data_IF_226887196605
#
_entry.id   IF_226887196605
#
_cell.length_a   1.000
_cell.length_b   1.000
_cell.length_c   1.000
_cell.angle_alpha   90.00
_cell.angle_beta   90.00
_cell.angle_gamma   90.00
#
_symmetry.space_group_name_H-M   'P 1'
#
loop_
_entity.id
_entity.type
_entity.pdbx_description
1 polymer ?
#
# COMPACT_ATOMS: atom_id res chain seq x y z
N UNK A 1 -44.36 -10.34 -1.13
CA UNK A 1 -44.19 -8.73 -1.08
C UNK A 1 -42.19 -9.17 -1.05
N UNK A 2 -41.69 -8.84 -2.11
CA UNK A 2 -39.88 -9.51 -2.23
C UNK A 2 -39.14 -8.18 -2.62
N UNK A 3 -38.73 -7.77 -1.11
CA UNK A 3 -37.44 -6.86 -1.58
C UNK A 3 -36.51 -7.62 -1.73
N UNK A 4 -35.90 -7.35 -3.33
CA UNK A 4 -34.48 -6.95 -4.22
C UNK A 4 -33.88 -6.35 -3.94
N UNK A 5 -32.94 -5.83 -3.00
CA UNK A 5 -31.93 -4.66 -2.74
C UNK A 5 -31.24 -4.51 -3.85
N UNK A 6 -31.11 -4.56 -5.38
CA UNK A 6 -30.51 -4.43 -6.33
C UNK A 6 -29.43 -3.59 -6.11
N UNK A 7 -27.89 -4.26 -5.21
CA UNK A 7 -26.58 -3.81 -5.46
C UNK A 7 -26.07 -3.70 -7.05
N UNK A 8 -26.35 -2.59 -7.56
CA UNK A 8 -25.97 -2.17 -8.95
C UNK A 8 -24.30 -2.53 -8.92
N UNK A 9 -23.68 -3.23 -8.92
CA UNK A 9 -21.91 -3.70 -9.48
C UNK A 9 -22.33 -2.85 -11.08
N UNK A 10 -21.70 -1.83 -11.01
CA UNK A 10 -21.72 -1.08 -12.14
C UNK A 10 -20.13 -1.13 -12.45
N UNK A 11 -19.72 -1.79 -13.40
CA UNK A 11 -18.34 -1.69 -14.20
C UNK A 11 -17.83 -0.37 -13.69
N UNK A 12 -16.66 -0.35 -13.04
CA UNK A 12 -15.74 0.62 -12.78
C UNK A 12 -14.51 0.83 -13.87
N UNK A 13 -14.53 1.20 -15.15
CA UNK A 13 -13.27 1.61 -15.63
C UNK A 13 -13.40 3.07 -15.51
N UNK A 14 -11.82 3.71 -15.00
CA UNK A 14 -11.44 4.90 -15.35
C UNK A 14 -11.19 6.00 -14.41
N UNK A 15 -11.14 5.48 -13.15
CA UNK A 15 -11.36 6.12 -11.86
C UNK A 15 -9.73 6.76 -11.51
N UNK A 16 -9.10 6.34 -12.17
CA UNK A 16 -7.21 6.79 -11.56
C UNK A 16 -6.88 7.42 -13.16
N UNK A 17 -7.41 7.81 -14.11
CA UNK A 17 -6.89 8.86 -15.42
C UNK A 17 -7.52 10.59 -15.37
N UNK A 18 -6.84 10.69 -14.08
CA UNK A 18 -7.51 12.30 -14.81
C UNK A 18 -6.12 13.12 -14.75
N UNK A 19 -5.91 14.43 -14.73
CA UNK A 19 -4.63 15.17 -14.77
C UNK A 19 -3.71 15.08 -13.99
N UNK A 20 -4.51 15.17 -12.60
CA UNK A 20 -3.65 14.63 -11.61
C UNK A 20 -2.76 13.52 -11.25
N UNK A 21 -3.55 12.39 -12.03
CA UNK A 21 -2.89 11.11 -12.14
C UNK A 21 -1.53 11.63 -12.74
N UNK A 22 -1.77 12.69 -13.96
CA UNK A 22 -0.73 12.14 -15.72
C UNK A 22 0.76 13.28 -14.83
N UNK A 23 0.39 14.29 -14.16
CA UNK A 23 1.31 14.71 -13.14
C UNK A 23 2.05 13.76 -12.36
N UNK A 24 1.43 13.08 -11.31
CA UNK A 24 2.03 12.46 -10.43
C UNK A 24 2.60 10.98 -11.27
N UNK A 25 2.27 10.96 -12.34
CA UNK A 25 3.32 9.84 -13.11
C UNK A 25 4.22 10.30 -14.14
N UNK A 26 4.87 11.99 -14.29
CA UNK A 26 5.93 12.43 -14.48
C UNK A 26 6.82 12.44 -13.51
N UNK A 27 6.42 12.77 -12.16
CA UNK A 27 7.00 12.81 -11.10
C UNK A 27 7.77 11.48 -10.93
N UNK A 28 7.13 10.28 -11.23
CA UNK A 28 7.73 9.00 -11.35
C UNK A 28 8.52 8.99 -11.77
N UNK A 29 8.11 9.28 -13.21
CA UNK A 29 9.29 9.07 -13.97
C UNK A 29 10.78 9.54 -14.02
N UNK A 30 10.96 10.81 -13.54
CA UNK A 30 11.65 11.54 -12.93
C UNK A 30 12.90 11.04 -11.85
N UNK A 31 11.55 10.28 -10.89
CA UNK A 31 12.19 9.51 -9.65
C UNK A 31 12.98 8.63 -9.86
N UNK A 32 11.95 7.45 -10.71
CA UNK A 32 12.57 6.16 -11.33
C UNK A 32 13.83 6.30 -12.45
N UNK A 33 13.69 7.12 -13.20
CA UNK A 33 15.72 7.66 -13.93
C UNK A 33 16.37 7.81 -12.76
N UNK A 34 16.21 8.46 -11.77
CA UNK A 34 16.91 8.70 -10.93
C UNK A 34 17.50 7.49 -9.83
N UNK A 35 16.43 6.40 -9.97
CA UNK A 35 16.79 4.69 -9.57
C UNK A 35 16.80 5.21 -7.82
N UNK A 36 15.93 6.46 -7.54
CA UNK A 36 15.87 7.44 -5.97
C UNK A 36 14.89 6.25 -5.04
N UNK A 37 15.25 6.69 -3.78
CA UNK A 37 14.71 5.23 -2.44
C UNK A 37 13.44 7.03 -2.10
N UNK A 38 12.54 6.27 -2.36
CA UNK A 38 10.90 6.84 -1.63
C UNK A 38 10.60 6.63 -0.65
N UNK A 39 10.73 7.30 0.72
CA UNK A 39 9.91 7.10 2.33
C UNK A 39 8.84 7.43 2.00
N UNK A 40 7.56 6.74 2.45
CA UNK A 40 6.42 7.02 2.24
C UNK A 40 6.23 7.32 3.87
N UNK A 41 6.05 8.67 4.46
CA UNK A 41 5.89 8.99 5.96
C UNK A 41 4.44 9.27 5.81
N UNK A 42 3.16 9.32 6.24
CA UNK A 42 1.75 9.07 6.71
C UNK A 42 1.81 10.69 7.19
N UNK A 43 0.85 11.15 6.85
CA UNK A 43 0.51 12.70 7.27
C UNK A 43 -1.46 12.24 8.09
N UNK A 44 -1.92 13.42 7.82
CA UNK A 44 -3.20 13.14 8.52
C UNK A 44 -4.22 12.68 7.00
N UNK A 45 -5.45 11.70 7.77
CA UNK A 45 -6.39 11.34 6.28
C UNK A 45 -7.10 12.75 6.47
N UNK A 46 -7.12 12.78 4.94
CA UNK A 46 -8.59 13.59 4.67
C UNK A 46 -9.61 14.23 5.40
N UNK A 47 -10.43 13.04 6.01
CA UNK A 47 -11.20 13.06 7.35
C UNK A 47 -10.11 13.19 8.80
N UNK A 48 -9.90 14.47 8.77
CA UNK A 48 -9.38 14.62 9.97
C UNK A 48 -9.84 14.63 11.75
N UNK A 49 -11.28 13.98 12.01
CA UNK A 49 -11.98 14.10 12.87
C UNK A 49 -11.23 12.90 13.78
N UNK A 50 -11.40 13.31 14.99
CA UNK A 50 -10.59 12.60 16.13
C UNK A 50 -11.59 11.40 16.64
N UNK A 51 -10.98 10.35 16.52
CA UNK A 51 -12.11 9.13 17.52
C UNK A 51 -12.33 9.72 18.71
N UNK A 52 -10.94 9.88 19.44
CA UNK A 52 -11.46 10.18 20.50
C UNK A 52 -10.46 11.84 20.99
N UNK A 53 -10.79 12.54 21.65
CA UNK A 53 -10.00 13.62 21.84
C UNK A 53 -8.64 13.11 22.96
N UNK A 54 -8.55 12.49 23.93
CA UNK A 54 -7.55 11.73 24.16
C UNK A 54 -6.60 11.07 23.10
N UNK A 55 -6.98 10.58 22.05
CA UNK A 55 -6.33 9.57 21.43
C UNK A 55 -5.55 10.51 20.40
N UNK A 56 -3.97 10.34 20.05
CA UNK A 56 -3.59 10.97 19.20
C UNK A 56 -3.36 10.01 17.56
N UNK A 57 -3.70 11.30 16.96
CA UNK A 57 -3.95 10.01 15.07
C UNK A 57 -2.71 9.80 15.10
N UNK A 58 -1.46 9.42 15.44
CA UNK A 58 -0.38 7.89 15.13
C UNK A 58 -0.59 6.97 15.76
N UNK A 59 -1.35 6.70 16.49
CA UNK A 59 -2.20 5.20 17.49
C UNK A 59 -3.04 4.52 15.96
N UNK A 60 -3.48 5.04 15.66
CA UNK A 60 -5.00 4.51 14.68
C UNK A 60 -4.90 4.95 13.07
N UNK A 61 -4.81 6.57 13.01
CA UNK A 61 -4.75 6.78 11.64
C UNK A 61 -4.01 6.87 10.66
N UNK A 62 -2.73 7.03 10.89
CA UNK A 62 -1.55 7.10 10.34
C UNK A 62 -1.13 5.85 9.73
N UNK A 63 -0.98 4.53 10.80
CA UNK A 63 -0.75 3.13 9.92
C UNK A 63 -1.82 3.20 9.00
N UNK A 64 -2.95 3.46 9.32
CA UNK A 64 -4.05 3.26 7.80
C UNK A 64 -4.23 3.90 6.81
N UNK A 65 -3.23 5.51 6.76
CA UNK A 65 -3.47 6.22 5.89
C UNK A 65 -2.06 5.73 5.13
N UNK A 66 -0.95 4.99 5.40
CA UNK A 66 0.33 5.00 4.85
C UNK A 66 0.01 3.28 4.39
N UNK A 67 -1.02 2.56 5.15
CA UNK A 67 -1.68 0.72 4.73
C UNK A 67 -2.49 1.38 3.15
N UNK A 68 -3.34 2.66 3.02
CA UNK A 68 -4.36 3.34 1.88
C UNK A 68 -3.53 3.46 0.65
N UNK A 69 -2.07 4.07 0.94
CA UNK A 69 -0.95 4.86 0.06
C UNK A 69 -0.45 3.05 -0.65
N UNK A 70 -0.56 2.15 0.49
CA UNK A 70 0.14 1.16 -0.47
C UNK A 70 -0.18 0.52 -0.95
N UNK A 71 -1.66 0.52 -0.96
CA UNK A 71 -3.10 -0.39 -1.71
C UNK A 71 -3.53 0.69 -2.85
N UNK A 72 -3.41 1.79 -2.92
CA UNK A 72 -3.21 2.50 -3.82
C UNK A 72 -2.06 2.61 -4.76
N UNK A 73 -0.72 1.96 -4.50
CA UNK A 73 0.09 1.73 -5.13
C UNK A 73 0.01 0.31 -6.26
N UNK A 74 -0.35 -0.34 -5.27
CA UNK A 74 -0.57 -1.61 -6.29
C UNK A 74 -1.86 -1.85 -6.77
N UNK A 75 -3.08 -1.10 -6.71
CA UNK A 75 -4.19 -0.78 -7.26
C UNK A 75 -3.94 -0.11 -8.70
N UNK A 76 -3.29 0.94 -8.84
CA UNK A 76 -2.58 1.85 -9.80
C UNK A 76 -1.67 1.07 -10.66
N UNK A 77 -1.20 0.10 -9.97
CA UNK A 77 0.31 -0.31 -10.59
C UNK A 77 1.35 0.19 -10.65
N UNK A 78 1.40 1.56 -9.78
CA UNK A 78 2.79 2.67 -10.06
C UNK A 78 3.95 1.31 -9.49
N UNK A 79 3.89 0.49 -8.76
CA UNK A 79 5.31 -0.19 -8.26
C UNK A 79 6.04 -0.59 -9.65
N UNK A 80 4.74 -1.51 -10.38
CA UNK A 80 5.53 -2.12 -11.46
C UNK A 80 5.74 -1.06 -12.74
N UNK A 81 4.80 -0.07 -13.00
CA UNK A 81 5.30 0.71 -13.87
C UNK A 81 6.74 1.76 -13.54
N UNK A 82 7.43 1.42 -12.50
CA UNK A 82 8.58 2.21 -11.92
C UNK A 82 9.12 1.32 -11.16
N UNK A 83 9.61 0.03 -11.34
CA UNK A 83 10.56 -1.17 -10.79
C UNK A 83 11.97 -0.93 -10.18
N UNK A 84 12.54 0.28 -10.94
CA UNK A 84 13.41 0.57 -10.43
C UNK A 84 13.68 1.42 -8.91
N UNK A 85 12.14 2.25 -8.52
CA UNK A 85 12.04 3.06 -7.46
C UNK A 85 12.01 1.98 -6.12
N UNK A 86 12.50 2.53 -5.22
CA UNK A 86 12.65 1.59 -3.85
C UNK A 86 11.70 2.50 -3.00
N UNK A 87 10.53 2.03 -2.57
CA UNK A 87 9.31 2.51 -1.67
C UNK A 87 9.85 1.82 -0.56
N UNK A 88 9.74 2.66 0.48
CA UNK A 88 9.83 2.10 2.02
C UNK A 88 8.48 2.75 2.67
N UNK A 89 8.19 2.08 3.31
CA UNK A 89 6.93 2.74 4.31
C UNK A 89 7.60 2.84 6.03
N UNK A 90 7.41 3.36 6.36
CA UNK A 90 7.05 4.24 7.53
C UNK A 90 6.62 3.48 9.22
N UNK A 91 7.41 2.96 10.14
CA UNK A 91 6.78 2.34 11.18
C UNK A 91 6.40 0.99 10.78
N UNK A 92 6.89 0.44 10.11
CA UNK A 92 7.01 -1.03 9.56
C UNK A 92 5.13 -1.37 9.68
N UNK A 93 4.91 -0.69 8.75
CA UNK A 93 2.99 -0.81 8.29
C UNK A 93 2.71 -1.98 8.49
N UNK A 94 2.25 -2.33 9.52
CA UNK A 94 1.95 -3.23 10.50
C UNK A 94 0.19 -4.12 9.73
N UNK A 95 -0.47 -2.71 9.43
CA UNK A 95 -1.71 -2.89 8.63
C UNK A 95 -1.91 -3.61 7.52
N UNK A 96 -0.95 -3.07 6.71
CA UNK A 96 -0.54 -3.60 5.35
C UNK A 96 -0.26 -5.40 5.22
N UNK A 97 0.62 -5.31 6.14
CA UNK A 97 0.85 -6.92 6.40
C UNK A 97 0.21 -7.92 6.94
N UNK A 98 -0.65 -7.71 7.99
CA UNK A 98 -2.09 -8.10 8.32
C UNK A 98 -3.23 -8.10 6.79
N UNK A 99 -3.12 -6.93 5.91
CA UNK A 99 -4.22 -6.77 4.95
C UNK A 99 -3.61 -7.86 3.83
N UNK A 100 -2.62 -8.00 3.54
CA UNK A 100 -2.05 -8.43 1.85
C UNK A 100 -2.59 -9.32 1.38
N UNK A 101 -2.90 -10.26 2.31
CA UNK A 101 -3.69 -11.90 1.70
C UNK A 101 -5.22 -11.24 1.20
N UNK A 102 -5.57 -10.44 2.20
CA UNK A 102 -7.05 -9.73 1.75
C UNK A 102 -7.56 -9.20 0.65
N UNK A 103 -5.96 -8.04 0.12
CA UNK A 103 -6.15 -7.84 -1.16
C UNK A 103 -5.74 -8.97 -2.02
N UNK A 104 -4.90 -9.34 -2.12
CA UNK A 104 -4.86 -10.63 -2.99
C UNK A 104 -5.75 -11.67 -3.37
N UNK A 105 -6.47 -11.30 -2.48
CA UNK A 105 -8.32 -12.12 -2.65
C UNK A 105 -8.88 -11.07 -3.31
N UNK A 106 -9.42 -10.80 -2.61
CA UNK A 106 -10.31 -9.28 -3.21
C UNK A 106 -9.93 -8.69 -4.80
N UNK A 107 -9.23 -8.24 -5.25
CA UNK A 107 -8.78 -7.26 -5.96
C UNK A 107 -9.25 -8.04 -7.17
N UNK A 108 -8.94 -9.57 -7.62
CA UNK A 108 -9.35 -10.43 -8.89
C UNK A 108 -10.61 -10.37 -8.73
N UNK A 109 -11.73 -9.95 -7.88
CA UNK A 109 -12.97 -10.50 -7.70
C UNK A 109 -13.90 -8.79 -8.60
N UNK A 110 -13.00 -7.39 -8.16
CA UNK A 110 -12.80 -6.43 -8.70
C UNK A 110 -13.16 -5.83 -9.94
N UNK A 111 -11.77 -6.98 -10.51
CA UNK A 111 -11.15 -6.75 -12.16
C UNK A 111 -10.17 -7.85 -12.46
N UNK A 112 -10.50 -8.31 -13.89
CA UNK A 112 -9.48 -9.40 -14.07
C UNK A 112 -8.25 -9.00 -14.56
N UNK A 113 -8.26 -7.80 -14.47
CA UNK A 113 -6.88 -7.12 -14.30
C UNK A 113 -5.96 -7.53 -13.12
N UNK A 114 -6.35 -8.18 -12.36
CA UNK A 114 -5.80 -8.14 -11.04
C UNK A 114 -5.22 -9.74 -10.84
N UNK A 115 -4.57 -9.87 -10.85
CA UNK A 115 -4.14 -11.46 -10.18
C UNK A 115 -3.05 -11.20 -9.20
N UNK A 116 -3.97 -12.73 -8.05
CA UNK A 116 -3.19 -12.75 -6.77
C UNK A 116 -1.91 -12.82 -6.48
N UNK A 117 -1.14 -13.71 -7.49
CA UNK A 117 0.37 -13.66 -7.28
C UNK A 117 0.98 -12.38 -7.51
N UNK A 118 0.39 -11.28 -8.68
CA UNK A 118 1.55 -9.90 -8.94
C UNK A 118 1.14 -9.64 -7.85
N UNK A 119 -0.38 -9.35 -7.42
CA UNK A 119 -0.68 -8.66 -6.21
C UNK A 119 0.19 -8.73 -4.69
N UNK A 120 0.94 -10.29 -4.43
CA UNK A 120 1.56 -10.46 -3.94
C UNK A 120 3.01 -10.39 -4.39
N UNK A 121 3.53 -10.07 -5.26
CA UNK A 121 4.75 -9.83 -5.25
C UNK A 121 4.95 -8.19 -5.32
N UNK A 122 3.96 -7.52 -6.44
CA UNK A 122 4.13 -5.97 -6.04
C UNK A 122 4.26 -5.40 -3.96
N UNK A 123 3.25 -6.06 -3.16
CA UNK A 123 3.74 -5.83 -2.11
C UNK A 123 4.65 -6.28 -1.29
N UNK A 124 5.36 -7.52 -1.96
CA UNK A 124 6.54 -8.28 -1.59
C UNK A 124 7.85 -6.93 -1.80
N UNK A 125 7.59 -6.17 -2.76
CA UNK A 125 8.59 -5.45 -3.44
C UNK A 125 8.72 -4.57 -2.59
N UNK A 126 8.21 -3.56 -1.76
CA UNK A 126 8.16 -2.68 -0.69
C UNK A 126 8.85 -2.89 0.70
N UNK A 127 10.07 -2.19 0.89
CA UNK A 127 10.51 -1.82 2.00
C UNK A 127 10.18 -1.35 3.43
N UNK A 128 10.78 -1.60 4.21
CA UNK A 128 9.63 -0.84 5.71
C UNK A 128 10.92 -0.48 6.68
N UNK A 129 10.64 0.56 7.11
CA UNK A 129 11.59 1.24 8.45
C UNK A 129 10.91 0.36 9.80
N UNK A 130 12.14 0.34 10.85
CA UNK A 130 11.18 -0.28 11.59
C UNK A 130 11.74 1.03 12.94
N UNK A 131 11.26 2.43 12.43
CA UNK A 131 10.62 3.33 13.40
C UNK A 131 9.48 2.91 14.21
N UNK A 132 9.17 2.94 15.65
CA UNK A 132 8.81 2.31 16.39
C UNK A 132 7.95 1.17 16.65
N UNK A 133 9.29 0.24 16.06
CA UNK A 133 8.71 -1.23 15.38
C UNK A 133 9.27 -2.29 16.69
N UNK A 134 9.79 -1.28 17.76
CA UNK A 134 11.16 -2.59 18.19
C UNK A 134 10.64 -3.86 19.51
N UNK A 135 9.27 -3.71 18.95
CA UNK A 135 8.46 -5.19 20.21
C UNK A 135 8.54 -6.50 19.17
N UNK A 136 8.97 -7.23 20.13
CA UNK A 136 9.05 -8.52 19.39
C UNK A 136 7.90 -9.18 17.82
N UNK A 137 6.70 -8.96 18.51
CA UNK A 137 5.54 -8.86 17.84
C UNK A 137 5.57 -8.19 16.52
N UNK A 138 6.28 -7.17 16.53
CA UNK A 138 6.16 -6.33 15.10
C UNK A 138 7.52 -6.63 14.22
N UNK A 139 8.59 -7.52 14.80
CA UNK A 139 9.38 -7.59 14.09
C UNK A 139 9.31 -9.10 13.35
N UNK A 140 8.06 -9.84 14.07
CA UNK A 140 8.18 -11.21 13.16
C UNK A 140 6.74 -10.80 12.17
N UNK A 141 6.30 -10.06 12.04
CA UNK A 141 5.47 -9.79 10.87
C UNK A 141 6.04 -9.12 9.93
N UNK A 142 7.33 -8.25 10.75
CA UNK A 142 7.81 -7.58 9.17
C UNK A 142 9.31 -8.40 8.52
N UNK A 143 9.56 -9.40 9.37
CA UNK A 143 10.65 -10.04 9.38
C UNK A 143 10.46 -11.61 8.23
N UNK A 144 8.93 -11.71 7.43
CA UNK A 144 8.44 -12.64 7.14
C UNK A 144 9.27 -12.05 5.25
N UNK A 145 10.32 -10.97 5.00
CA UNK A 145 11.06 -11.24 4.22
C UNK A 145 12.71 -11.49 3.92
N UNK A 146 13.00 -11.88 5.32
CA UNK A 146 14.23 -12.08 5.64
C UNK A 146 14.61 -13.43 5.01
N UNK A 147 13.70 -14.04 5.33
CA UNK A 147 13.95 -15.85 5.28
C UNK A 147 14.18 -16.12 4.17
N UNK A 148 14.19 -16.00 3.11
CA UNK A 148 13.85 -16.13 1.62
C UNK A 148 14.14 -15.25 0.57
N UNK A 149 15.25 -13.90 0.93
CA UNK A 149 16.53 -13.89 -0.44
C UNK A 149 17.54 -13.32 0.72
N UNK A 150 18.99 -14.13 -0.23
CA UNK A 150 19.90 -13.59 0.23
C UNK A 150 20.42 -12.10 -0.18
N UNK A 151 20.06 -11.69 0.43
CA UNK A 151 20.90 -10.28 1.10
C UNK A 151 22.24 -10.10 2.00
N UNK A 152 22.84 -9.70 1.76
CA UNK A 152 24.55 -9.54 2.42
C UNK A 152 24.79 -10.97 2.79
N UNK A 153 25.45 -12.10 1.91
CA UNK A 153 27.12 -12.26 2.22
C UNK A 153 27.85 -11.80 1.53
N UNK A 154 28.79 -10.74 1.25
CA UNK A 154 30.26 -10.57 0.81
C UNK A 154 31.10 -11.09 1.91
#
# INVERSE_FOLDING_TARGET
MSHRSNAHYNYVPDIYRDEEADEANNIWKEVSERKAVVIVHPTHPVDNNLIRRLLPRPIIDYPFETTRAAVDFIASRTVRDFPDVKIIFSRGDKALTYLISRLATVLPYLSKDFNPKDVLKDARSFYYDTTISGSENILLVVTIRSRLTPFCRT
#
